data_IF_789573433549
#
_entry.id   IF_789573433549
#
_cell.length_a   1.000
_cell.length_b   1.000
_cell.length_c   1.000
_cell.angle_alpha   90.00
_cell.angle_beta   90.00
_cell.angle_gamma   90.00
#
_symmetry.space_group_name_H-M   'P 1'
#
loop_
_entity.id
_entity.type
_entity.pdbx_description
1 polymer ?
#
# COMPACT_ATOMS: atom_id res chain seq x y z
N UNK A 1 -22.55 -9.37 -16.43
CA UNK A 1 -21.29 -9.09 -16.22
C UNK A 1 -20.72 -7.16 -16.54
N UNK A 2 -19.62 -7.06 -15.69
CA UNK A 2 -19.10 -5.25 -15.33
C UNK A 2 -18.26 -4.94 -16.26
N UNK A 3 -17.49 -3.51 -16.94
CA UNK A 3 -17.06 -3.58 -16.72
C UNK A 3 -16.33 -2.03 -16.61
N UNK A 4 -15.07 -1.61 -16.03
CA UNK A 4 -14.54 -0.03 -15.70
C UNK A 4 -13.34 -0.23 -16.70
N UNK A 5 -12.53 0.96 -16.69
CA UNK A 5 -11.62 1.98 -17.12
C UNK A 5 -10.81 1.72 -15.91
N UNK A 6 -9.44 1.60 -15.25
CA UNK A 6 -8.08 1.81 -14.13
C UNK A 6 -7.97 3.28 -14.49
N UNK A 7 -8.36 4.11 -16.07
CA UNK A 7 -7.87 5.69 -16.39
C UNK A 7 -8.90 6.64 -15.94
N UNK A 8 -10.12 5.71 -16.06
CA UNK A 8 -11.86 6.60 -16.14
C UNK A 8 -12.00 7.36 -14.95
N UNK A 9 -13.09 7.97 -14.87
CA UNK A 9 -13.42 8.64 -13.61
C UNK A 9 -14.14 7.50 -12.32
N UNK A 10 -14.08 7.34 -11.44
CA UNK A 10 -13.99 6.33 -10.55
C UNK A 10 -14.32 7.22 -9.20
N UNK A 11 -14.80 6.26 -8.44
CA UNK A 11 -15.19 6.52 -7.01
C UNK A 11 -14.00 7.16 -6.20
N UNK A 12 -13.89 8.57 -6.02
CA UNK A 12 -12.84 8.89 -5.29
C UNK A 12 -13.08 8.66 -3.78
N UNK A 13 -11.87 7.81 -3.16
CA UNK A 13 -11.64 7.50 -1.97
C UNK A 13 -11.26 8.71 -1.51
N UNK A 14 -11.63 9.32 -0.39
CA UNK A 14 -11.08 10.33 0.92
C UNK A 14 -9.53 9.28 1.48
N UNK A 15 -8.67 9.96 1.25
CA UNK A 15 -7.31 9.10 1.99
C UNK A 15 -6.84 9.46 3.21
N UNK A 16 -6.59 8.89 4.42
CA UNK A 16 -6.19 9.53 5.95
C UNK A 16 -4.51 10.28 5.17
N UNK A 17 -4.53 11.53 5.58
CA UNK A 17 -3.36 11.99 5.41
C UNK A 17 -2.31 11.42 5.88
N UNK A 18 -2.50 10.79 7.65
CA UNK A 18 -1.09 10.54 8.45
C UNK A 18 -0.77 8.90 7.87
N UNK A 19 -1.35 8.60 6.45
CA UNK A 19 -1.00 7.02 6.29
C UNK A 19 0.31 7.29 4.71
N UNK A 20 0.46 8.44 4.95
CA UNK A 20 1.11 9.00 3.51
C UNK A 20 2.18 9.97 3.63
N UNK A 21 3.42 9.80 3.39
CA UNK A 21 4.47 10.71 3.40
C UNK A 21 3.97 11.92 2.77
N UNK A 22 3.21 12.27 2.06
CA UNK A 22 2.99 13.28 0.82
C UNK A 22 1.39 12.55 0.66
N UNK A 23 1.02 13.97 -0.64
CA UNK A 23 -0.05 13.64 -1.34
C UNK A 23 -0.08 12.86 -2.05
N UNK A 24 -1.65 11.69 -1.63
CA UNK A 24 -1.74 10.80 -2.12
C UNK A 24 -3.33 10.33 -2.67
N UNK A 25 -3.24 9.94 -4.04
CA UNK A 25 -5.00 9.94 -4.44
C UNK A 25 -5.27 8.34 -4.35
N UNK A 26 -6.80 8.32 -4.12
CA UNK A 26 -7.17 6.63 -4.25
C UNK A 26 -8.51 6.46 -5.03
N UNK A 27 -8.67 5.76 -5.95
CA UNK A 27 -9.85 5.68 -6.26
C UNK A 27 -10.06 4.29 -6.25
N UNK A 28 -11.29 3.39 -5.57
CA UNK A 28 -11.79 2.37 -5.62
C UNK A 28 -12.41 1.64 -7.17
N UNK A 29 -12.28 0.79 -7.72
CA UNK A 29 -12.41 0.03 -8.99
C UNK A 29 -13.07 -0.91 -8.65
N UNK A 30 -13.29 -1.99 -7.59
CA UNK A 30 -13.92 -2.99 -6.88
C UNK A 30 -15.38 -2.67 -7.37
N UNK A 31 -16.15 -1.74 -6.47
CA UNK A 31 -17.43 -1.57 -6.69
C UNK A 31 -17.97 -1.28 -7.93
N UNK A 32 -17.03 -0.65 -9.16
CA UNK A 32 -17.36 -0.40 -10.33
C UNK A 32 -17.84 -1.70 -10.86
N UNK A 33 -17.00 -2.52 -11.03
CA UNK A 33 -17.03 -3.82 -11.39
C UNK A 33 -17.89 -4.93 -10.60
N UNK A 34 -17.94 -4.38 -9.66
CA UNK A 34 -19.19 -5.23 -8.45
C UNK A 34 -18.38 -6.83 -7.83
N UNK A 35 -17.14 -6.38 -7.89
CA UNK A 35 -16.13 -7.62 -6.93
C UNK A 35 -16.78 -7.62 -5.63
N UNK A 36 -16.69 -8.47 -4.72
CA UNK A 36 -17.11 -8.64 -3.52
C UNK A 36 -15.90 -9.66 -2.77
N UNK A 37 -15.05 -9.98 -3.10
CA UNK A 37 -13.86 -11.25 -3.14
C UNK A 37 -13.08 -10.49 -2.70
N UNK A 38 -12.48 -9.22 -3.04
CA UNK A 38 -11.27 -8.31 -3.16
C UNK A 38 -11.89 -6.47 -3.58
N UNK A 39 -10.90 -6.04 -2.69
CA UNK A 39 -10.90 -4.81 -2.76
C UNK A 39 -9.62 -4.27 -3.85
N UNK A 40 -10.01 -3.57 -4.70
CA UNK A 40 -9.45 -3.30 -6.00
C UNK A 40 -9.35 -1.40 -6.07
N UNK A 41 -7.84 -0.72 -5.82
CA UNK A 41 -8.00 0.17 -5.57
C UNK A 41 -6.86 0.67 -6.62
N UNK A 42 -6.94 2.03 -8.04
CA UNK A 42 -5.85 2.68 -8.40
C UNK A 42 -5.63 3.66 -7.42
N UNK A 43 -4.25 3.40 -6.94
CA UNK A 43 -3.61 4.39 -6.27
C UNK A 43 -2.77 5.39 -7.27
N UNK A 44 -2.44 6.79 -7.23
CA UNK A 44 -1.35 7.87 -7.67
C UNK A 44 -0.65 8.72 -6.07
N UNK A 45 0.51 8.20 -6.12
CA UNK A 45 1.32 9.23 -5.48
C UNK A 45 2.26 9.80 -5.89
N UNK A 46 2.05 11.68 -5.83
CA UNK A 46 2.36 12.64 -6.12
C UNK A 46 4.31 12.82 -5.53
N UNK A 47 4.80 13.37 -6.40
CA UNK A 47 6.59 13.47 -6.48
C UNK A 47 7.05 12.84 -4.65
N UNK A 48 7.52 12.07 -4.62
CA UNK A 48 7.97 11.34 -3.79
C UNK A 48 7.22 11.14 -2.08
N UNK A 49 5.73 10.69 -2.51
CA UNK A 49 4.71 10.21 -1.87
C UNK A 49 4.87 8.59 -1.51
N UNK A 50 4.69 8.13 -0.22
CA UNK A 50 4.43 6.70 -0.04
C UNK A 50 4.21 6.54 0.75
N UNK A 51 3.47 5.58 1.29
CA UNK A 51 2.49 4.82 2.63
C UNK A 51 3.29 5.06 3.51
N UNK A 52 2.89 5.02 4.79
CA UNK A 52 3.94 4.80 5.97
C UNK A 52 4.14 3.18 6.21
N UNK A 53 4.59 2.92 7.03
CA UNK A 53 5.21 1.48 7.68
C UNK A 53 3.56 1.08 8.21
N UNK A 54 3.37 -0.35 7.48
CA UNK A 54 2.15 -0.71 7.77
C UNK A 54 2.57 -2.38 7.23
N UNK A 55 1.29 -3.33 7.34
CA UNK A 55 0.69 -4.95 6.93
C UNK A 55 -0.69 -5.08 7.15
N UNK A 56 -1.50 -5.38 6.26
CA UNK A 56 -2.62 -6.45 6.25
C UNK A 56 -2.72 -7.48 6.59
N UNK A 57 -3.79 -7.90 6.95
CA UNK A 57 -4.00 -9.15 7.53
C UNK A 57 -4.49 -10.14 6.61
N UNK A 58 -4.81 -9.69 5.30
CA UNK A 58 -4.85 -10.95 4.23
C UNK A 58 -3.31 -10.25 3.00
N UNK A 59 -3.66 -11.01 2.30
CA UNK A 59 -2.63 -10.78 0.75
C UNK A 59 -2.95 -9.55 0.19
N UNK A 60 -2.01 -9.20 -0.63
CA UNK A 60 -1.91 -8.21 -1.46
C UNK A 60 -1.29 -8.06 -2.91
N UNK A 61 -1.62 -7.58 -3.84
CA UNK A 61 -0.80 -7.52 -5.07
C UNK A 61 -0.57 -6.05 -5.86
N UNK A 62 0.19 -5.58 -5.76
CA UNK A 62 0.73 -4.29 -6.64
C UNK A 62 1.42 -4.54 -8.06
N UNK A 63 0.46 -3.24 -9.17
CA UNK A 63 0.88 -3.66 -10.28
C UNK A 63 1.51 -2.60 -10.78
N UNK A 64 2.59 -1.91 -10.92
CA UNK A 64 2.66 -1.00 -11.78
C UNK A 64 2.11 -0.41 -13.00
N UNK A 65 1.13 1.11 -12.93
CA UNK A 65 0.61 1.24 -13.99
C UNK A 65 1.14 2.53 -14.45
N UNK A 66 2.22 3.26 -13.78
CA UNK A 66 2.70 4.70 -14.18
C UNK A 66 3.95 4.81 -13.17
N UNK A 67 4.56 5.24 -13.96
CA UNK A 67 6.20 5.59 -13.44
C UNK A 67 7.07 5.10 -12.71
N UNK A 68 7.68 5.27 -11.80
CA UNK A 68 8.80 4.15 -10.99
C UNK A 68 8.60 4.57 -9.00
N UNK A 69 7.97 3.57 -8.85
CA UNK A 69 8.11 3.35 -7.20
C UNK A 69 8.80 2.18 -7.02
N UNK A 70 8.79 1.97 -5.76
CA UNK A 70 9.40 0.90 -4.68
C UNK A 70 8.37 0.48 -3.93
N UNK A 71 8.43 -1.22 -3.37
CA UNK A 71 8.12 -1.69 -2.48
C UNK A 71 9.39 -1.82 -1.35
N UNK A 72 9.09 -1.74 -0.16
CA UNK A 72 10.37 -1.78 0.79
C UNK A 72 9.82 -2.53 2.06
N UNK A 73 10.78 -3.69 2.74
CA UNK A 73 9.94 -4.83 3.19
C UNK A 73 10.86 -4.60 4.71
N UNK A 74 9.91 -4.52 5.47
CA UNK A 74 11.13 -4.37 6.85
C UNK A 74 10.90 -5.65 7.67
N UNK A 75 11.78 -6.37 8.72
CA UNK A 75 11.77 -7.10 9.95
C UNK A 75 11.66 -6.28 11.27
N UNK A 76 10.93 -6.52 12.30
CA UNK A 76 11.05 -6.00 13.86
C UNK A 76 12.38 -6.99 14.04
N UNK A 77 12.85 -6.17 15.38
CA UNK A 77 13.79 -6.47 15.99
C UNK A 77 13.54 -5.67 17.06
N UNK A 78 13.89 -6.85 19.03
CA UNK A 78 13.64 -6.79 19.57
C UNK A 78 12.08 -7.01 20.39
N UNK A 79 12.05 -6.89 21.66
CA UNK A 79 11.11 -7.80 22.51
C UNK A 79 9.75 -6.68 23.47
N UNK A 80 10.12 -5.25 23.34
CA UNK A 80 9.18 -4.19 23.77
C UNK A 80 8.04 -4.38 23.27
N UNK A 81 7.16 -4.45 23.81
CA UNK A 81 5.84 -4.12 23.35
C UNK A 81 5.11 -2.84 22.68
N UNK A 82 6.38 -1.93 23.20
CA UNK A 82 5.79 -0.42 22.83
C UNK A 82 7.05 0.08 21.86
N UNK A 83 8.07 -0.14 21.93
CA UNK A 83 9.27 0.32 20.46
C UNK A 83 9.68 -1.04 21.04
N UNK A 84 9.38 -0.99 18.96
CA UNK A 84 10.64 -2.19 18.73
C UNK A 84 11.38 -1.35 17.06
N UNK A 85 12.72 -2.26 17.19
CA UNK A 85 13.36 -1.93 16.38
C UNK A 85 13.00 -2.25 14.87
N UNK A 86 13.04 -2.02 13.57
CA UNK A 86 12.97 -2.08 12.59
C UNK A 86 14.23 -1.89 11.85
N UNK A 87 14.51 -3.15 10.51
CA UNK A 87 15.31 -3.03 9.79
C UNK A 87 14.85 -3.50 8.47
N UNK A 88 15.24 -2.54 7.02
CA UNK A 88 15.07 -2.70 5.97
C UNK A 88 15.65 -4.04 5.73
N UNK A 89 14.64 -5.37 5.39
CA UNK A 89 15.62 -6.37 4.84
C UNK A 89 15.15 -6.47 2.83
N UNK A 90 14.54 -6.10 2.05
CA UNK A 90 14.55 -5.88 0.64
C UNK A 90 13.95 -4.82 0.46
N UNK A 91 14.18 -4.12 -0.89
CA UNK A 91 13.64 -3.54 -2.09
C UNK A 91 13.53 -4.16 -3.18
N UNK A 92 12.35 -3.57 -3.59
CA UNK A 92 11.99 -4.16 -4.97
C UNK A 92 11.46 -2.71 -5.87
N UNK A 93 12.32 -2.57 -6.37
CA UNK A 93 11.66 -1.54 -8.14
C UNK A 93 10.18 -1.67 -8.19
N UNK A 94 9.63 -1.11 -8.80
CA UNK A 94 8.40 -1.23 -9.16
C UNK A 94 7.99 -0.06 -10.76
N UNK A 95 8.39 -0.80 -11.45
CA UNK A 95 7.95 0.02 -12.73
C UNK A 95 6.75 -0.31 -13.61
N UNK A 96 6.52 0.48 -14.41
CA UNK A 96 5.16 0.19 -15.48
C UNK A 96 4.94 -1.27 -15.97
N UNK A 97 4.23 -1.95 -15.79
CA UNK A 97 3.97 -3.30 -16.12
C UNK A 97 4.52 -4.26 -14.63
N UNK A 98 4.98 -4.02 -14.08
CA UNK A 98 5.73 -5.26 -12.97
C UNK A 98 4.51 -5.43 -11.98
N UNK A 99 4.65 -6.33 -11.45
CA UNK A 99 3.43 -7.47 -10.46
C UNK A 99 4.06 -7.75 -9.31
N UNK A 100 3.87 -7.42 -7.90
CA UNK A 100 4.60 -8.13 -6.56
C UNK A 100 3.35 -8.85 -5.92
N UNK A 101 3.83 -9.87 -5.23
CA UNK A 101 2.88 -10.59 -4.42
C UNK A 101 3.05 -10.03 -3.23
N UNK A 102 2.38 -9.65 -1.99
CA UNK A 102 2.60 -9.32 -0.60
C UNK A 102 1.64 -10.00 0.60
N UNK A 103 2.74 -10.80 1.23
CA UNK A 103 1.64 -12.10 1.77
C UNK A 103 1.46 -11.24 3.00
N UNK A 104 0.35 -11.66 3.53
CA UNK A 104 -0.19 -11.29 4.68
C UNK A 104 0.59 -11.08 5.88
N UNK A 105 0.44 -9.90 6.87
CA UNK A 105 1.30 -9.64 7.62
C UNK A 105 3.16 -8.98 7.59
N UNK A 106 3.28 -8.79 6.05
CA UNK A 106 4.11 -8.14 5.70
C UNK A 106 4.56 -7.01 5.84
N UNK A 107 5.33 -6.21 6.83
CA UNK A 107 5.81 -5.35 7.37
C UNK A 107 6.44 -4.35 6.27
N UNK A 108 5.44 -3.23 5.63
CA UNK A 108 6.28 -2.71 4.17
C UNK A 108 5.98 -1.27 4.12
N UNK A 109 6.66 -0.57 3.42
CA UNK A 109 6.21 0.46 2.66
C UNK A 109 6.00 0.39 1.05
N UNK A 110 5.49 1.12 0.31
CA UNK A 110 5.67 1.34 -0.93
C UNK A 110 5.05 2.93 -1.58
N UNK A 111 5.33 2.81 -2.74
CA UNK A 111 5.23 4.19 -3.45
C UNK A 111 5.94 5.03 -3.84
N UNK A 112 6.57 6.53 -4.59
CA UNK A 112 7.02 6.96 -4.98
C UNK A 112 8.69 6.59 -4.97
N UNK A 113 9.82 6.45 -5.62
CA UNK A 113 11.31 6.59 -5.57
C UNK A 113 11.93 7.71 -5.55
N UNK A 114 11.05 9.02 -6.33
CA UNK A 114 11.77 10.06 -6.33
C UNK A 114 10.64 11.19 -6.09
N UNK A 115 11.72 12.33 -5.11
CA UNK A 115 10.77 13.73 -5.09
C UNK A 115 10.62 14.18 -6.45
N UNK A 116 10.71 13.87 -7.86
CA UNK A 116 10.15 14.57 -8.72
C UNK A 116 9.66 14.03 -9.77
N UNK A 117 9.21 12.51 -9.08
CA UNK A 117 8.59 11.99 -10.28
C UNK A 117 7.32 11.29 -9.37
N UNK A 118 5.83 11.02 -10.29
CA UNK A 118 4.93 10.85 -9.53
C UNK A 118 4.94 9.02 -9.71
N UNK A 119 4.48 8.47 -9.07
CA UNK A 119 4.37 7.07 -9.49
C UNK A 119 2.79 6.34 -9.00
N UNK A 120 2.30 5.35 -9.91
CA UNK A 120 0.77 4.60 -9.64
C UNK A 120 0.84 3.79 -9.74
N UNK A 121 -0.26 2.58 -9.05
CA UNK A 121 -0.35 1.30 -9.12
C UNK A 121 -1.78 0.65 -9.00
N UNK A 122 -2.01 -0.56 -9.44
CA UNK A 122 -3.06 -0.91 -9.08
C UNK A 122 -2.92 -1.37 -7.33
N UNK A 123 -3.79 -1.82 -6.46
CA UNK A 123 -3.69 -2.40 -5.56
C UNK A 123 -4.76 -3.78 -5.33
N UNK A 124 -4.38 -5.03 -4.87
CA UNK A 124 -5.35 -5.77 -5.16
C UNK A 124 -5.68 -6.04 -3.79
N UNK A 125 -6.72 -5.74 -2.91
CA UNK A 125 -6.44 -6.96 -1.48
C UNK A 125 -7.41 -7.88 -1.28
N UNK A 126 -7.06 -8.87 -1.12
CA UNK A 126 -7.29 -10.30 -0.83
C UNK A 126 -7.66 -10.34 0.32
N UNK A 127 -9.07 -10.94 0.32
CA UNK A 127 -9.65 -11.15 1.36
C UNK A 127 -9.30 -12.49 2.23
N UNK A 128 -8.74 -12.42 3.49
CA UNK A 128 -7.95 -13.88 4.28
C UNK A 128 -9.22 -14.84 4.39
N UNK A 129 -10.84 -14.39 4.59
CA UNK A 129 -11.47 -15.32 4.62
C UNK A 129 -12.57 -15.07 3.79
N UNK A 130 -13.49 -15.58 3.50
CA UNK A 130 -15.01 -14.76 2.98
C UNK A 130 -15.39 -14.72 4.18
N UNK A 131 -16.21 -13.53 3.38
CA UNK A 131 -16.86 -12.06 4.32
C UNK A 131 -16.16 -12.15 5.59
N UNK A 132 -14.46 -12.21 5.76
CA UNK A 132 -14.14 -11.20 6.62
C UNK A 132 -13.62 -9.37 5.80
N UNK A 133 -13.26 -9.20 7.00
CA UNK A 133 -12.76 -7.60 6.91
C UNK A 133 -10.95 -7.75 6.50
N UNK A 134 -10.80 -6.60 5.33
CA UNK A 134 -9.46 -6.39 5.24
C UNK A 134 -8.92 -5.55 6.03
N UNK A 135 -8.29 -5.51 6.76
CA UNK A 135 -7.74 -4.63 7.86
C UNK A 135 -6.41 -4.27 7.89
N UNK A 136 -5.94 -2.83 7.65
CA UNK A 136 -4.33 -2.48 7.73
C UNK A 136 -4.37 -2.02 8.92
N UNK A 137 -3.31 -2.68 9.58
CA UNK A 137 -1.89 -1.81 10.89
C UNK A 137 -1.06 -0.67 10.33
N UNK A 138 -1.16 0.71 11.20
CA UNK A 138 -0.29 1.85 10.34
C UNK A 138 0.71 1.91 11.46
N UNK A 139 1.91 2.49 11.32
CA UNK A 139 2.65 3.22 12.27
C UNK A 139 3.15 4.16 11.82
N UNK A 140 3.39 5.10 12.62
CA UNK A 140 4.34 5.89 12.37
C UNK A 140 6.05 5.69 12.71
N UNK A 141 7.12 6.27 11.81
CA UNK A 141 8.20 5.21 12.63
C UNK A 141 9.53 6.27 11.93
N UNK A 142 10.42 6.55 13.15
CA UNK A 142 11.90 7.19 11.99
C UNK A 142 12.27 5.69 11.48
N UNK A 143 12.01 4.98 11.43
CA UNK A 143 12.58 3.91 10.26
C UNK A 143 14.15 3.75 11.18
N UNK A 144 14.65 3.84 12.08
CA UNK A 144 15.40 3.59 13.07
C UNK A 144 14.98 2.98 14.40
N UNK A 145 14.31 3.52 15.52
CA UNK A 145 14.14 3.08 16.36
C UNK A 145 12.83 2.98 17.13
N UNK A 146 12.32 4.38 16.60
CA UNK A 146 10.66 4.35 17.41
C UNK A 146 9.40 3.89 16.02
N UNK A 147 8.90 3.47 16.64
CA UNK A 147 7.34 2.96 16.33
C UNK A 147 6.56 2.93 16.55
N UNK A 148 5.13 3.84 16.55
CA UNK A 148 4.57 4.28 17.06
C UNK A 148 2.77 3.77 16.41
N UNK A 149 2.12 2.69 16.90
CA UNK A 149 0.85 2.66 15.87
C UNK A 149 -0.55 3.70 16.25
N UNK A 150 -0.66 3.72 14.60
CA UNK A 150 -1.29 5.21 13.97
C UNK A 150 -2.93 4.09 14.19
N UNK A 151 -3.75 4.90 14.98
CA UNK A 151 -5.43 4.99 15.29
C UNK A 151 -6.22 5.20 14.28
#
# INVERSE_FOLDING_TARGET
MKKSNIYGSGDQRKVNPEWFTNKTWMKVLSGKIKSKDQDIYHVHFEKGSRTKLHWHNGNQVLIGVKGKGSLEIFKKYGTTKSNFKIKKVEKITLNEGDIVHIPAKTLHTHGSTDKKKEFSHIAINILAKKNSEYKTTWYESDFKSTVTKIV
#
